data_IF_124100709379
#
_entry.id   IF_124100709379
#
_cell.length_a   1.000
_cell.length_b   1.000
_cell.length_c   1.000
_cell.angle_alpha   90.00
_cell.angle_beta   90.00
_cell.angle_gamma   90.00
#
_symmetry.space_group_name_H-M   'P 1'
#
loop_
_entity.id
_entity.type
_entity.pdbx_description
1 polymer ?
#
# COMPACT_ATOMS: atom_id res chain seq x y z
N UNK A 1 -37.58 48.87 -1.27
CA UNK A 1 -38.44 48.76 -1.78
C UNK A 1 -38.42 46.86 -2.24
N UNK A 2 -38.43 45.96 -1.30
CA UNK A 2 -39.07 44.49 -1.56
C UNK A 2 -40.40 44.56 -1.25
N UNK A 3 -41.04 43.62 -2.22
CA UNK A 3 -40.70 42.18 -1.58
C UNK A 3 -40.92 41.32 -3.20
N UNK A 4 -40.38 39.91 -2.53
CA UNK A 4 -40.57 38.59 -2.51
C UNK A 4 -41.47 38.02 -4.07
N UNK A 5 -40.69 36.74 -4.78
CA UNK A 5 -40.95 35.88 -4.48
C UNK A 5 -40.19 34.62 -4.78
N UNK A 6 -40.56 33.26 -3.66
CA UNK A 6 -40.29 32.43 -2.79
C UNK A 6 -40.90 31.01 -3.47
N UNK A 7 -40.18 30.41 -3.75
CA UNK A 7 -40.02 28.15 -3.65
C UNK A 7 -39.34 28.29 -4.14
N UNK A 8 -38.86 26.82 -3.28
CA UNK A 8 -38.97 25.88 -2.26
C UNK A 8 -37.24 25.28 -2.14
N UNK A 9 -36.21 24.77 -1.56
CA UNK A 9 -36.30 24.31 -0.19
C UNK A 9 -36.29 22.98 -0.23
N UNK A 10 -34.78 22.43 -0.03
CA UNK A 10 -34.26 20.99 0.27
C UNK A 10 -33.39 20.45 -1.19
N UNK A 11 -32.14 20.02 -0.86
CA UNK A 11 -31.86 18.95 0.43
C UNK A 11 -30.03 19.26 0.57
N UNK A 12 -29.52 19.16 1.42
CA UNK A 12 -28.40 19.10 1.69
C UNK A 12 -27.88 17.65 1.36
N UNK A 13 -26.37 17.81 0.74
CA UNK A 13 -25.22 17.26 1.68
C UNK A 13 -23.66 17.61 1.03
N UNK A 14 -22.72 17.55 1.53
CA UNK A 14 -21.50 17.86 1.29
C UNK A 14 -20.33 18.46 0.42
N UNK A 15 -20.23 19.46 0.39
CA UNK A 15 -19.12 19.65 -0.39
C UNK A 15 -17.94 20.31 0.71
N UNK A 16 -17.62 19.25 1.56
CA UNK A 16 -16.29 20.14 2.13
C UNK A 16 -15.11 21.09 1.40
N UNK A 17 -15.15 22.02 1.16
CA UNK A 17 -13.71 22.81 0.55
C UNK A 17 -12.77 22.51 0.19
N UNK A 18 -12.49 21.96 -1.30
CA UNK A 18 -11.32 21.05 -1.09
C UNK A 18 -10.08 22.49 -1.58
N UNK A 19 -9.64 22.06 -0.50
CA UNK A 19 -8.18 22.55 -0.33
C UNK A 19 -7.29 21.62 -0.75
N UNK A 20 -6.87 22.32 -1.81
CA UNK A 20 -5.81 21.56 -2.90
C UNK A 20 -4.33 21.85 -2.44
N UNK A 21 -3.40 21.83 -0.91
CA UNK A 21 -2.67 21.87 -1.01
C UNK A 21 -1.71 20.57 -1.14
N UNK A 22 -1.07 20.53 -1.97
CA UNK A 22 0.11 19.93 -2.32
C UNK A 22 1.39 20.81 -3.74
N UNK A 23 1.69 21.76 -3.30
CA UNK A 23 2.36 22.08 -4.57
C UNK A 23 3.62 21.81 -4.93
N UNK A 24 3.82 20.88 -5.69
CA UNK A 24 5.56 20.32 -6.52
C UNK A 24 6.69 19.97 -5.76
N UNK A 25 6.24 18.56 -5.54
CA UNK A 25 7.54 17.71 -5.49
C UNK A 25 7.12 15.98 -4.91
N UNK A 26 6.30 15.81 -5.94
CA UNK A 26 6.16 14.34 -5.85
C UNK A 26 6.32 13.66 -7.59
N UNK A 27 7.29 13.39 -6.63
CA UNK A 27 8.00 12.41 -8.14
C UNK A 27 7.29 11.90 -9.22
N UNK A 28 8.13 12.38 -10.23
CA UNK A 28 7.63 12.06 -11.50
C UNK A 28 7.17 10.98 -11.94
N UNK A 29 6.00 10.58 -12.15
CA UNK A 29 5.29 9.56 -13.21
C UNK A 29 6.28 7.87 -13.07
N UNK A 30 6.83 7.52 -12.45
CA UNK A 30 7.66 6.14 -12.55
C UNK A 30 6.40 5.44 -11.24
N UNK A 31 5.73 6.13 -10.28
CA UNK A 31 5.10 5.29 -9.31
C UNK A 31 4.07 5.44 -10.08
N UNK A 32 3.74 3.67 -10.45
CA UNK A 32 2.58 2.80 -10.22
C UNK A 32 1.35 3.38 -11.19
N UNK A 33 1.56 3.21 -12.67
CA UNK A 33 0.78 3.07 -13.58
C UNK A 33 0.84 1.20 -13.92
N UNK A 34 -0.15 0.73 -13.36
CA UNK A 34 -0.59 -1.06 -13.51
C UNK A 34 -1.21 -1.74 -12.88
N UNK A 35 -2.21 -1.10 -11.71
CA UNK A 35 -3.36 -1.78 -11.27
C UNK A 35 -4.73 -1.04 -11.75
N UNK A 36 -5.64 -1.01 -12.16
CA UNK A 36 -6.08 -2.88 -13.08
C UNK A 36 -6.80 -1.81 -13.93
N UNK A 37 -7.00 -2.72 -15.37
CA UNK A 37 -8.15 -3.05 -16.24
C UNK A 37 -8.49 -2.06 -17.30
N UNK A 38 -7.74 -1.71 -17.76
CA UNK A 38 -8.36 -0.46 -19.21
C UNK A 38 -7.79 -0.68 -20.39
N UNK A 39 -6.70 -1.10 -20.64
CA UNK A 39 -6.26 -1.68 -22.19
C UNK A 39 -6.52 -3.35 -22.58
N UNK A 40 -7.31 -3.39 -23.30
CA UNK A 40 -7.85 -4.87 -23.68
C UNK A 40 -6.83 -5.14 -24.88
N UNK A 41 -6.01 -4.15 -25.81
CA UNK A 41 -5.72 -4.71 -26.71
C UNK A 41 -4.28 -4.45 -26.90
N UNK A 42 -2.81 -4.50 -25.55
CA UNK A 42 -1.96 -4.06 -25.87
C UNK A 42 -1.28 -5.57 -25.29
N UNK A 43 -0.19 -6.58 -26.52
CA UNK A 43 0.13 -7.98 -25.94
C UNK A 43 0.95 -7.63 -24.44
N UNK A 44 0.20 -8.40 -23.49
CA UNK A 44 0.47 -8.12 -22.17
C UNK A 44 1.55 -8.73 -21.66
N UNK A 45 3.04 -8.05 -21.13
CA UNK A 45 3.86 -8.67 -21.19
C UNK A 45 3.82 -9.42 -19.85
N UNK A 46 4.06 -10.42 -19.62
CA UNK A 46 3.93 -11.76 -18.45
C UNK A 46 4.78 -10.68 -17.20
N UNK A 47 3.92 -10.63 -16.18
CA UNK A 47 4.77 -10.00 -14.78
C UNK A 47 6.06 -10.49 -14.86
N UNK A 48 7.15 -9.57 -14.28
CA UNK A 48 8.29 -9.88 -14.01
C UNK A 48 8.15 -10.84 -12.64
N UNK A 49 9.31 -12.43 -12.53
CA UNK A 49 9.35 -13.21 -11.64
C UNK A 49 10.48 -13.75 -11.57
N UNK A 50 11.04 -13.29 -10.21
CA UNK A 50 12.10 -14.22 -10.02
C UNK A 50 11.94 -15.23 -9.44
N UNK A 51 12.51 -16.50 -9.96
CA UNK A 51 12.36 -17.79 -9.45
C UNK A 51 13.00 -17.90 -8.20
N UNK A 52 14.06 -17.50 -7.72
CA UNK A 52 14.89 -17.27 -6.83
C UNK A 52 14.61 -16.56 -5.81
N UNK A 53 13.99 -15.81 -5.79
CA UNK A 53 13.62 -14.51 -4.82
C UNK A 53 13.18 -15.04 -3.46
N UNK A 54 12.30 -16.17 -3.60
CA UNK A 54 11.69 -16.61 -2.04
C UNK A 54 12.53 -17.54 -1.34
N UNK A 55 13.35 -18.15 -2.24
CA UNK A 55 14.73 -19.26 -1.45
C UNK A 55 16.03 -18.23 -0.80
N UNK A 56 16.55 -17.79 -1.71
CA UNK A 56 17.26 -16.77 -1.39
C UNK A 56 17.26 -15.31 -0.04
N UNK A 57 15.78 -15.02 0.17
CA UNK A 57 15.27 -14.34 1.05
C UNK A 57 15.02 -15.35 2.04
N UNK A 58 15.03 -16.21 2.35
CA UNK A 58 14.88 -17.72 3.68
C UNK A 58 15.87 -17.68 3.67
N UNK A 59 17.00 -17.68 2.85
CA UNK A 59 18.50 -17.88 3.13
C UNK A 59 19.30 -16.81 4.24
N UNK A 60 18.52 -15.81 3.74
CA UNK A 60 19.14 -14.38 4.65
C UNK A 60 18.33 -14.72 6.00
N UNK A 61 16.97 -14.36 6.12
CA UNK A 61 15.91 -14.56 7.13
C UNK A 61 16.55 -15.55 7.96
N UNK A 62 16.88 -16.35 7.80
CA UNK A 62 17.77 -17.64 8.77
C UNK A 62 18.90 -17.48 8.94
N UNK A 63 19.97 -16.68 8.17
CA UNK A 63 20.65 -16.20 8.80
C UNK A 63 21.12 -15.30 9.68
N UNK A 64 20.18 -14.36 9.34
CA UNK A 64 19.18 -13.18 10.27
C UNK A 64 18.93 -13.74 12.15
N UNK A 65 18.44 -14.86 12.14
CA UNK A 65 17.48 -15.50 12.82
C UNK A 65 18.69 -16.39 13.85
N UNK A 66 19.42 -16.87 13.02
CA UNK A 66 20.94 -17.44 14.02
C UNK A 66 21.96 -16.44 14.70
N UNK A 67 21.62 -15.03 13.81
CA UNK A 67 22.12 -13.92 14.65
C UNK A 67 21.46 -13.29 15.66
N UNK A 68 20.47 -14.09 16.05
CA UNK A 68 19.14 -13.40 16.51
C UNK A 68 19.30 -11.91 16.35
N UNK A 69 18.91 -11.23 15.27
CA UNK A 69 18.84 -9.94 14.77
C UNK A 69 17.10 -9.95 13.98
N UNK A 70 16.81 -8.63 14.27
CA UNK A 70 15.50 -8.35 13.97
C UNK A 70 14.13 -9.80 14.58
N UNK A 71 14.52 -10.18 15.47
CA UNK A 71 13.79 -11.49 15.78
C UNK A 71 12.86 -10.40 16.83
N UNK A 72 11.68 -10.92 16.29
CA UNK A 72 10.44 -9.90 17.62
C UNK A 72 9.44 -11.15 18.22
N UNK A 73 9.96 -12.27 17.92
CA UNK A 73 9.53 -13.37 18.78
C UNK A 73 10.00 -14.13 19.34
N UNK A 74 9.80 -15.12 20.40
CA UNK A 74 10.42 -16.30 20.63
C UNK A 74 9.23 -17.24 21.24
N UNK A 75 9.91 -18.64 20.53
CA UNK A 75 9.31 -19.94 20.47
C UNK A 75 9.69 -20.65 21.54
N UNK A 76 8.66 -20.81 22.84
CA UNK A 76 9.55 -21.62 24.01
C UNK A 76 8.22 -22.53 23.81
N UNK A 77 9.11 -24.27 23.97
CA UNK A 77 8.59 -25.52 24.24
C UNK A 77 9.60 -26.10 25.35
N UNK A 78 9.08 -26.19 26.74
CA UNK A 78 9.55 -26.84 27.60
C UNK A 78 11.07 -25.80 27.87
N UNK A 79 12.35 -26.48 28.17
CA UNK A 79 13.20 -25.86 28.35
C UNK A 79 13.95 -25.51 27.27
N UNK A 80 13.76 -25.16 25.63
CA UNK A 80 14.35 -24.66 24.99
C UNK A 80 13.36 -23.54 24.24
N UNK A 81 14.34 -22.79 24.13
CA UNK A 81 13.90 -20.95 23.78
C UNK A 81 14.19 -20.73 21.81
N UNK A 82 13.70 -20.33 21.11
CA UNK A 82 13.96 -20.20 19.71
C UNK A 82 14.07 -18.87 19.23
N UNK A 83 14.46 -17.82 19.00
CA UNK A 83 13.86 -16.47 18.65
C UNK A 83 13.82 -16.59 17.10
N UNK A 84 12.71 -16.03 16.99
CA UNK A 84 12.22 -16.03 15.07
C UNK A 84 11.53 -14.52 14.64
N UNK A 85 11.44 -14.83 13.52
CA UNK A 85 10.57 -13.72 13.04
C UNK A 85 8.64 -14.14 13.02
N UNK A 86 8.41 -13.22 12.82
CA UNK A 86 6.44 -13.31 12.95
C UNK A 86 6.07 -13.45 11.45
#
# INVERSE_FOLDING_TARGET
MDPQNQEGVMERQGSCLLLRCASQNSLDESSQKHISQLHSHSKERPPYKNHLHTQKAFDIMNVMRKQKLLCDVTLVANDVEIPAHK
#
